data_IF_379800741605
#
_entry.id   IF_379800741605
#
_cell.length_a   1.000
_cell.length_b   1.000
_cell.length_c   1.000
_cell.angle_alpha   90.00
_cell.angle_beta   90.00
_cell.angle_gamma   90.00
#
_symmetry.space_group_name_H-M   'P 1'
#
loop_
_entity.id
_entity.type
_entity.pdbx_description
1 polymer ?
#
# COMPACT_ATOMS: atom_id res chain seq x y z
N UNK A 1 0.42 -13.41 7.55
CA UNK A 1 0.59 -12.45 7.14
C UNK A 1 -0.80 -11.68 7.79
N UNK A 2 -2.17 -12.43 7.79
CA UNK A 2 -3.28 -11.63 8.44
C UNK A 2 -3.37 -12.88 9.84
N UNK A 3 -2.71 -13.98 10.20
CA UNK A 3 -2.62 -14.43 11.56
C UNK A 3 -1.81 -13.97 12.38
N UNK A 4 -0.80 -12.85 11.81
CA UNK A 4 0.06 -12.00 12.58
C UNK A 4 -0.15 -11.22 13.77
N UNK A 5 0.05 -11.47 14.89
CA UNK A 5 -0.58 -10.43 15.65
C UNK A 5 -0.49 -9.09 15.31
N UNK A 6 1.26 -8.51 14.72
CA UNK A 6 1.54 -6.87 14.56
C UNK A 6 0.54 -7.16 13.58
N UNK A 7 0.02 -7.09 12.57
CA UNK A 7 -1.11 -6.71 11.29
C UNK A 7 -2.28 -6.22 11.95
N UNK A 8 -3.06 -7.21 12.73
CA UNK A 8 -3.87 -6.52 13.82
C UNK A 8 -3.70 -5.48 14.06
N UNK A 9 -2.93 -5.13 14.95
CA UNK A 9 -2.36 -3.98 15.94
C UNK A 9 -2.17 -3.11 15.07
N UNK A 10 -1.25 -3.25 14.23
CA UNK A 10 -1.50 -1.88 12.64
C UNK A 10 -2.35 -1.73 12.34
N UNK A 11 -4.08 -2.55 11.83
CA UNK A 11 -4.62 -2.43 10.92
C UNK A 11 -5.89 -1.26 12.43
N UNK A 12 -5.92 -1.96 13.87
CA UNK A 12 -6.08 -1.02 14.47
C UNK A 12 -5.79 -0.05 15.07
N UNK A 13 -4.10 0.46 14.91
CA UNK A 13 -3.77 1.72 15.13
C UNK A 13 -4.58 2.04 14.14
N UNK A 14 -4.16 2.14 12.33
CA UNK A 14 -4.81 2.96 11.84
C UNK A 14 -6.15 3.12 11.58
N UNK A 15 -7.21 2.08 12.45
CA UNK A 15 -8.57 2.36 12.28
C UNK A 15 -8.51 3.56 13.66
N UNK A 16 -7.56 3.51 14.13
CA UNK A 16 -8.33 4.79 15.41
C UNK A 16 -7.70 6.11 15.06
N UNK A 17 -7.05 6.19 14.41
CA UNK A 17 -5.92 7.28 13.61
C UNK A 17 -7.48 8.05 12.59
N UNK A 18 -8.09 7.37 12.12
CA UNK A 18 -8.94 7.36 10.73
C UNK A 18 -8.35 7.49 9.95
N UNK A 19 -7.11 6.65 9.40
CA UNK A 19 -6.41 6.55 8.38
C UNK A 19 -6.10 4.94 7.68
N UNK A 20 -7.19 4.54 8.03
CA UNK A 20 -7.54 3.38 6.89
C UNK A 20 -8.58 3.34 5.61
N UNK A 21 -8.81 3.41 5.05
CA UNK A 21 -9.78 3.53 4.13
C UNK A 21 -9.90 1.85 3.27
N UNK A 22 -11.80 1.69 3.13
CA UNK A 22 -11.90 1.25 2.24
C UNK A 22 -12.23 1.20 1.40
N UNK A 23 -12.44 0.46 0.45
CA UNK A 23 -13.32 0.65 -1.06
C UNK A 23 -14.62 -0.35 -0.91
N UNK A 24 -15.82 0.37 -1.13
CA UNK A 24 -17.35 -0.58 -0.99
C UNK A 24 -17.93 -0.77 -2.53
N UNK A 25 -18.40 -1.76 -2.55
CA UNK A 25 -19.01 -1.66 -4.15
C UNK A 25 -20.54 -0.91 -4.00
N UNK A 26 -21.06 -0.56 -4.39
CA UNK A 26 -22.61 -0.30 -4.65
C UNK A 26 -23.40 -1.36 -3.57
N UNK A 27 -23.81 -2.33 -3.65
CA UNK A 27 -23.70 -3.58 -2.93
C UNK A 27 -23.49 -3.52 -1.26
N UNK A 28 -22.28 -2.69 -1.22
CA UNK A 28 -21.51 -2.84 0.18
C UNK A 28 -20.66 -3.64 0.10
N UNK A 29 -20.27 -4.45 -0.41
CA UNK A 29 -19.16 -5.36 -0.57
C UNK A 29 -17.35 -4.69 -0.54
N UNK A 30 -16.73 -5.60 0.27
CA UNK A 30 -15.46 -5.03 0.50
C UNK A 30 -14.45 -5.48 -0.94
N UNK A 31 -14.23 -4.33 -1.66
CA UNK A 31 -13.29 -4.43 -2.84
C UNK A 31 -11.53 -4.31 -2.90
N UNK A 32 -11.75 -3.75 -1.62
CA UNK A 32 -10.16 -3.54 -1.13
C UNK A 32 -10.23 -2.61 -0.29
N UNK A 33 -8.87 -2.48 0.57
CA UNK A 33 -8.39 -1.44 1.52
C UNK A 33 -7.27 -0.99 1.92
N UNK A 34 -6.49 0.29 1.96
CA UNK A 34 -5.35 0.59 2.59
C UNK A 34 -5.11 1.19 3.98
N UNK A 35 -4.04 0.94 4.36
CA UNK A 35 -3.24 1.32 5.52
C UNK A 35 -2.40 2.75 5.12
N UNK A 36 -2.73 3.77 5.32
CA UNK A 36 -1.86 5.11 5.08
C UNK A 36 -0.99 5.69 6.49
N UNK A 37 0.17 5.99 6.42
CA UNK A 37 1.06 6.65 7.36
C UNK A 37 1.15 7.79 7.55
N UNK A 38 0.14 9.25 7.70
CA UNK A 38 0.28 10.54 7.66
C UNK A 38 1.57 11.48 8.15
N UNK A 39 2.46 10.57 7.80
CA UNK A 39 3.60 11.69 9.05
C UNK A 39 4.05 12.34 8.09
N UNK A 40 4.94 13.67 7.43
CA UNK A 40 5.39 14.12 6.84
C UNK A 40 6.86 14.21 7.35
N UNK A 41 7.98 14.38 6.91
CA UNK A 41 7.69 14.43 5.13
C UNK A 41 8.02 13.07 4.48
N UNK A 42 7.48 11.85 5.28
CA UNK A 42 8.00 10.75 4.36
C UNK A 42 6.33 9.91 5.13
N UNK A 43 5.61 9.99 4.13
CA UNK A 43 4.42 9.05 4.37
C UNK A 43 4.77 7.75 3.50
N UNK A 44 3.69 7.06 4.20
CA UNK A 44 3.98 5.57 3.97
C UNK A 44 2.66 5.13 3.45
N UNK A 45 2.49 3.63 2.53
CA UNK A 45 1.73 2.91 2.00
C UNK A 45 2.13 1.70 3.00
N UNK A 46 1.00 1.65 3.69
CA UNK A 46 1.67 0.71 5.36
C UNK A 46 1.01 -0.97 4.51
N UNK A 47 0.10 -1.14 3.81
CA UNK A 47 -0.48 -1.62 3.69
C UNK A 47 -1.78 -1.33 2.19
N UNK A 48 -1.74 -1.90 1.52
CA UNK A 48 -2.73 -1.94 -0.05
C UNK A 48 -3.18 -3.14 -0.44
N UNK A 49 -4.46 -4.07 -0.72
CA UNK A 49 -4.65 -5.18 -1.20
C UNK A 49 -5.81 -4.47 -2.03
N UNK A 50 -6.45 -5.21 -3.02
CA UNK A 50 -8.12 -5.09 -3.99
C UNK A 50 -7.94 -7.21 -3.68
N UNK A 51 -9.18 -6.78 -3.32
CA UNK A 51 -9.88 -8.62 -3.97
C UNK A 51 -9.76 -8.83 -5.09
N UNK A 52 -9.39 -10.75 -5.34
CA UNK A 52 -8.97 -10.61 -6.21
C UNK A 52 -10.16 -10.60 -7.96
N UNK A 53 -11.11 -10.54 -7.47
CA UNK A 53 -12.27 -10.24 -8.48
C UNK A 53 -12.78 -8.71 -8.76
N UNK A 54 -11.94 -8.08 -7.97
CA UNK A 54 -11.65 -6.37 -8.22
C UNK A 54 -10.87 -6.05 -9.20
N UNK A 55 -9.29 -6.96 -8.88
CA UNK A 55 -8.21 -6.30 -10.20
C UNK A 55 -8.81 -6.01 -11.19
N UNK A 56 -7.76 -5.13 -11.90
CA UNK A 56 -7.75 -4.54 -12.86
C UNK A 56 -8.81 -3.54 -13.34
N UNK A 57 -9.95 -3.08 -12.46
CA UNK A 57 -10.70 -1.98 -12.27
C UNK A 57 -10.40 -0.90 -11.56
N UNK A 58 -9.26 -0.68 -11.46
CA UNK A 58 -8.73 0.58 -11.14
C UNK A 58 -8.77 1.43 -9.24
N UNK A 59 -9.56 0.19 -8.72
CA UNK A 59 -9.89 0.20 -7.35
C UNK A 59 -8.42 0.62 -6.39
N UNK A 60 -7.37 0.11 -6.64
CA UNK A 60 -6.06 0.12 -6.10
C UNK A 60 -5.48 1.92 -6.20
N UNK A 61 -5.82 2.35 -7.45
CA UNK A 61 -5.48 3.71 -8.19
C UNK A 61 -6.37 4.70 -7.14
N UNK A 62 -7.83 4.64 -6.91
CA UNK A 62 -8.53 5.37 -6.55
C UNK A 62 -8.78 5.37 -4.80
N UNK A 63 -7.92 3.91 -4.16
CA UNK A 63 -7.61 4.04 -2.85
C UNK A 63 -6.46 5.01 -2.50
N UNK A 64 -5.04 4.98 -3.19
CA UNK A 64 -4.30 5.85 -3.12
C UNK A 64 -4.36 7.01 -3.62
N UNK A 65 -5.07 7.44 -4.40
CA UNK A 65 -5.66 9.20 -5.05
C UNK A 65 -6.60 9.33 -3.75
N UNK A 66 -7.38 8.76 -3.09
CA UNK A 66 -8.19 9.47 -1.97
C UNK A 66 -7.00 9.18 -0.98
N UNK A 67 -6.54 8.67 -0.25
CA UNK A 67 -5.76 8.54 0.87
C UNK A 67 -4.77 9.82 0.82
N UNK A 68 -4.16 10.02 -0.46
CA UNK A 68 -3.22 11.37 -0.89
C UNK A 68 -4.16 12.51 -0.33
N UNK A 69 -5.27 12.88 -1.35
CA UNK A 69 -6.27 13.94 -0.87
C UNK A 69 -6.73 14.26 0.18
N UNK A 70 -6.41 13.11 1.31
CA UNK A 70 -7.22 13.37 2.87
C UNK A 70 -5.75 13.79 3.32
N UNK A 71 -4.47 13.36 3.08
CA UNK A 71 -3.41 12.93 4.47
C UNK A 71 -2.18 13.90 3.73
N UNK A 72 -2.15 14.09 2.30
CA UNK A 72 -0.91 14.77 2.22
C UNK A 72 -1.06 16.12 2.25
N UNK A 73 -0.59 17.13 3.19
CA UNK A 73 -0.84 18.18 3.02
C UNK A 73 0.30 19.23 2.58
N UNK A 74 1.35 18.77 2.00
CA UNK A 74 2.40 19.49 1.30
C UNK A 74 3.59 18.34 0.75
N UNK A 75 4.52 18.99 0.50
CA UNK A 75 5.90 18.66 0.06
C UNK A 75 5.87 17.18 0.60
N UNK A 76 6.71 16.25 0.14
CA UNK A 76 7.14 15.33 0.88
C UNK A 76 7.66 13.77 -0.25
N UNK A 77 7.43 12.85 0.38
CA UNK A 77 7.99 11.27 -0.13
C UNK A 77 6.53 10.27 0.47
N UNK A 78 6.03 9.80 -0.55
CA UNK A 78 5.21 8.41 -0.37
C UNK A 78 6.07 7.09 -0.67
N UNK A 79 6.28 6.48 0.47
CA UNK A 79 7.26 5.17 0.14
C UNK A 79 5.87 3.69 0.16
N UNK A 80 6.39 2.88 -0.07
CA UNK A 80 5.88 1.90 0.26
C UNK A 80 6.71 0.19 -0.06
N UNK A 81 7.15 -0.77 1.35
CA UNK A 81 7.85 -1.59 0.73
C UNK A 81 6.86 -2.84 -0.02
N UNK A 82 7.15 -3.24 -0.83
CA UNK A 82 6.60 -4.40 -2.05
C UNK A 82 7.72 -5.31 -1.61
N UNK A 83 7.53 -6.37 -2.63
CA UNK A 83 7.86 -7.26 -3.20
C UNK A 83 9.46 -7.32 -4.05
N UNK A 84 10.62 -7.72 -3.62
CA UNK A 84 11.74 -7.81 -4.15
C UNK A 84 11.71 -8.17 -5.45
N UNK A 85 12.30 -7.93 -6.50
CA UNK A 85 12.57 -8.48 -7.89
C UNK A 85 12.55 -9.88 -8.19
N UNK A 86 13.50 -10.76 -7.06
CA UNK A 86 13.82 -11.88 -7.45
C UNK A 86 12.54 -12.89 -6.34
N UNK A 87 11.65 -12.45 -5.70
CA UNK A 87 10.55 -12.73 -4.80
C UNK A 87 9.24 -13.09 -6.25
N UNK A 88 8.86 -14.34 -5.92
CA UNK A 88 7.81 -14.77 -6.83
C UNK A 88 6.47 -14.42 -6.57
N UNK A 89 6.42 -13.73 -5.50
CA UNK A 89 4.92 -12.35 -5.58
C UNK A 89 5.32 -10.83 -6.06
N UNK A 90 6.58 -10.87 -6.19
CA UNK A 90 6.30 -9.86 -7.31
C UNK A 90 6.49 -9.57 -8.59
N UNK A 91 5.70 -10.99 -9.37
CA UNK A 91 5.11 -11.38 -10.91
C UNK A 91 3.70 -11.63 -9.80
N UNK A 92 3.50 -12.55 -9.42
CA UNK A 92 1.86 -13.38 -8.92
C UNK A 92 1.01 -11.95 -8.33
N UNK A 93 1.52 -11.08 -8.21
CA UNK A 93 0.41 -9.98 -7.56
C UNK A 93 0.49 -8.55 -8.41
N UNK A 94 1.66 -8.39 -9.22
CA UNK A 94 1.39 -7.43 -10.06
C UNK A 94 1.89 -6.07 -9.60
N UNK A 95 1.93 -6.05 -8.20
CA UNK A 95 2.61 -5.02 -7.22
C UNK A 95 3.25 -4.07 -7.77
N UNK A 96 4.60 -4.25 -8.32
CA UNK A 96 5.87 -3.57 -8.64
C UNK A 96 5.38 -2.69 -10.01
N UNK A 97 4.57 -3.10 -10.81
CA UNK A 97 4.42 -2.67 -11.90
C UNK A 97 2.76 -2.04 -11.40
N UNK A 98 2.18 -2.21 -10.77
CA UNK A 98 0.73 -0.94 -10.50
C UNK A 98 1.85 0.02 -9.84
N UNK A 99 2.34 -0.08 -8.79
CA UNK A 99 3.69 1.09 -8.02
C UNK A 99 4.38 2.24 -9.28
N UNK A 100 5.27 1.23 -10.26
CA UNK A 100 5.89 1.98 -11.50
C UNK A 100 4.75 3.00 -11.88
N UNK A 101 3.76 1.98 -12.46
CA UNK A 101 2.48 2.86 -13.14
C UNK A 101 2.47 4.38 -12.66
N UNK A 102 2.04 4.52 -11.11
CA UNK A 102 1.58 5.12 -10.51
C UNK A 102 3.04 6.03 -10.19
N UNK A 103 4.22 6.26 -10.75
CA UNK A 103 5.06 7.44 -10.96
C UNK A 103 5.72 6.76 -9.35
N UNK A 104 6.37 5.86 -8.66
CA UNK A 104 7.41 5.29 -8.11
C UNK A 104 8.35 4.51 -8.34
N UNK A 105 9.05 4.84 -7.98
CA UNK A 105 10.41 4.13 -8.59
C UNK A 105 10.94 3.33 -7.62
N UNK A 106 11.69 2.11 -7.83
CA UNK A 106 12.17 1.25 -6.88
C UNK A 106 13.26 1.95 -6.31
N UNK A 107 13.77 1.51 -5.19
CA UNK A 107 14.65 2.19 -4.23
C UNK A 107 15.78 1.23 -3.77
N UNK A 108 16.23 1.24 -2.59
CA UNK A 108 17.02 0.02 -1.88
C UNK A 108 15.98 -1.28 -1.61
N UNK A 109 16.64 -2.25 -1.24
CA UNK A 109 16.71 -3.08 -0.32
C UNK A 109 15.69 -3.15 0.68
N UNK A 110 14.63 -3.25 1.32
CA UNK A 110 14.12 -3.81 2.59
C UNK A 110 14.20 -4.76 3.19
N UNK A 111 13.97 -4.67 4.59
CA UNK A 111 14.25 -5.89 5.54
C UNK A 111 13.26 -7.21 4.86
N UNK A 112 13.81 -8.33 4.80
CA UNK A 112 13.00 -9.15 4.33
C UNK A 112 11.35 -9.72 5.20
N UNK A 113 10.30 -9.76 4.30
CA UNK A 113 9.26 -10.33 4.74
C UNK A 113 9.31 -11.25 5.63
N UNK A 114 7.96 -11.29 6.61
CA UNK A 114 8.25 -12.87 7.65
C UNK A 114 8.42 -14.23 7.07
N UNK A 115 7.65 -13.85 5.27
CA UNK A 115 8.53 -15.03 4.60
C UNK A 115 9.81 -15.39 4.15
N UNK A 116 10.44 -14.41 4.80
CA UNK A 116 12.19 -14.28 4.68
C UNK A 116 12.32 -14.05 3.07
N UNK A 117 11.41 -13.59 2.02
CA UNK A 117 11.34 -13.24 1.08
C UNK A 117 11.93 -11.74 1.10
N UNK A 118 12.54 -11.49 -0.42
CA UNK A 118 12.73 -10.21 -0.18
C UNK A 118 12.11 -9.24 -0.96
N UNK A 119 12.62 -7.82 -0.36
CA UNK A 119 11.57 -7.16 -0.15
C UNK A 119 12.40 -5.63 -0.73
N UNK A 120 11.83 -4.76 -1.45
CA UNK A 120 12.21 -3.65 -1.87
C UNK A 120 11.19 -2.35 -1.51
N UNK A 121 11.94 -0.89 -1.01
CA UNK A 121 11.38 0.43 -1.15
C UNK A 121 11.22 0.77 -2.35
N UNK A 122 9.82 1.37 -2.71
CA UNK A 122 9.72 2.23 -3.51
C UNK A 122 9.32 3.57 -3.13
N UNK A 123 9.63 4.66 -3.93
CA UNK A 123 9.67 5.96 -3.56
C UNK A 123 8.78 6.52 -4.67
N UNK A 124 7.71 7.70 -4.36
CA UNK A 124 7.41 9.01 -5.36
C UNK A 124 7.42 10.13 -4.55
N UNK A 125 7.97 11.02 -5.00
CA UNK A 125 8.08 12.45 -4.85
C UNK A 125 6.35 12.82 -4.67
N UNK A 126 6.39 14.02 -3.27
CA UNK A 126 5.13 14.75 -3.93
C UNK A 126 5.73 16.11 -3.90
N UNK A 127 5.04 17.00 -4.97
CA UNK A 127 5.66 18.37 -5.16
C UNK A 127 4.67 19.34 -4.60
#
# INVERSE_FOLDING_TARGET
MVEEPGFHSAVSKHIRRSTALIAVSSGSDVLGGLLFGAKPPIYHLDWLVVSEQARGQGIGRALLADAKRRFVLGPGTIEVVTFGVDHPGAVASGARVFYERLGFAPAEAADPGPDGGSRQIYRRALA
#
